data_IF_206236341371
#
_entry.id   IF_206236341371
#
_cell.length_a   1.000
_cell.length_b   1.000
_cell.length_c   1.000
_cell.angle_alpha   90.00
_cell.angle_beta   90.00
_cell.angle_gamma   90.00
#
_symmetry.space_group_name_H-M   'P 1'
#
loop_
_entity.id
_entity.type
_entity.pdbx_description
1 polymer ?
#
# COMPACT_ATOMS: atom_id res chain seq x y z
N UNK A 1 -14.32 -5.90 -14.58
CA UNK A 1 -14.70 -5.45 -12.91
C UNK A 1 -15.70 -6.78 -12.74
N UNK A 2 -15.34 -7.02 -11.12
CA UNK A 2 -16.14 -7.73 -10.95
C UNK A 2 -17.28 -6.93 -9.95
N UNK A 3 -18.57 -8.06 -10.03
CA UNK A 3 -19.82 -7.20 -9.75
C UNK A 3 -20.05 -6.47 -8.26
N UNK A 4 -20.31 -5.73 -7.74
CA UNK A 4 -20.30 -4.82 -6.89
C UNK A 4 -21.03 -5.69 -5.58
N UNK A 5 -22.03 -6.39 -5.76
CA UNK A 5 -22.93 -7.47 -4.84
C UNK A 5 -21.75 -8.61 -4.18
N UNK A 6 -20.75 -8.66 -5.19
CA UNK A 6 -19.61 -9.69 -5.26
C UNK A 6 -18.93 -9.41 -4.14
N UNK A 7 -18.42 -8.26 -4.49
CA UNK A 7 -17.59 -7.43 -3.87
C UNK A 7 -18.12 -7.02 -2.11
N UNK A 8 -19.36 -6.78 -2.35
CA UNK A 8 -20.14 -6.38 -0.90
C UNK A 8 -20.01 -7.62 -0.14
N UNK A 9 -20.51 -8.33 -0.69
CA UNK A 9 -20.82 -9.75 -0.14
C UNK A 9 -19.33 -10.33 0.57
N UNK A 10 -17.99 -10.02 0.23
CA UNK A 10 -16.97 -10.57 0.48
C UNK A 10 -16.73 -9.45 1.90
N UNK A 11 -17.01 -7.97 1.48
CA UNK A 11 -16.49 -7.16 2.35
C UNK A 11 -17.36 -7.14 3.84
N UNK A 12 -18.60 -7.80 3.55
CA UNK A 12 -19.40 -7.89 4.89
C UNK A 12 -18.46 -9.02 5.65
N UNK A 13 -17.68 -10.33 5.05
CA UNK A 13 -16.93 -11.40 5.64
C UNK A 13 -16.00 -10.84 6.67
N UNK A 14 -15.22 -9.59 6.08
CA UNK A 14 -13.83 -8.95 6.80
C UNK A 14 -13.99 -8.39 7.64
N UNK A 15 -13.06 -8.41 8.57
CA UNK A 15 -12.81 -7.38 10.01
C UNK A 15 -11.47 -6.76 9.74
N UNK A 16 -10.40 -6.93 9.05
CA UNK A 16 -8.84 -6.62 8.74
C UNK A 16 -8.76 -6.11 7.20
N UNK A 17 -9.07 -4.76 7.06
CA UNK A 17 -8.36 -4.63 5.36
C UNK A 17 -6.95 -4.17 5.63
N UNK A 18 -6.38 -4.48 4.72
CA UNK A 18 -4.46 -4.31 4.53
C UNK A 18 -4.80 -3.28 3.42
N UNK A 19 -4.15 -2.40 3.26
CA UNK A 19 -3.81 -1.40 1.94
C UNK A 19 -2.69 -1.39 1.51
N UNK A 20 -2.16 -1.12 0.42
CA UNK A 20 -1.28 -0.49 0.02
C UNK A 20 -1.07 1.37 -0.10
N UNK A 21 -0.11 1.60 0.09
CA UNK A 21 0.18 3.68 -0.21
C UNK A 21 -0.03 3.65 -1.60
N UNK A 22 0.49 3.81 -2.00
CA UNK A 22 1.32 4.11 -3.53
C UNK A 22 0.35 3.44 -4.67
N UNK A 23 -0.32 4.42 -5.23
CA UNK A 23 -1.28 3.86 -6.06
C UNK A 23 -2.54 3.56 -5.90
N UNK A 24 -3.32 2.37 -4.74
CA UNK A 24 -4.03 2.45 -3.79
C UNK A 24 -4.96 3.59 -2.46
N UNK A 25 -4.28 4.17 -1.69
CA UNK A 25 -4.71 4.98 -0.92
C UNK A 25 -4.15 6.43 -1.38
N UNK A 26 -3.04 6.47 -2.08
CA UNK A 26 -2.46 7.69 -2.79
C UNK A 26 -1.94 7.88 -3.88
N UNK A 27 -2.33 8.76 -4.94
CA UNK A 27 -1.75 8.67 -5.85
C UNK A 27 -0.54 9.88 -5.44
N UNK A 28 0.67 9.08 -5.86
CA UNK A 28 1.66 9.74 -5.34
C UNK A 28 2.39 10.38 -6.19
N UNK A 29 2.38 9.78 -7.48
CA UNK A 29 3.14 10.37 -8.89
C UNK A 29 3.60 11.57 -9.23
N UNK A 30 3.17 12.51 -8.67
CA UNK A 30 3.07 13.18 -8.72
C UNK A 30 4.47 14.45 -8.11
N UNK A 31 4.69 13.54 -7.02
CA UNK A 31 5.73 13.85 -6.03
C UNK A 31 7.18 12.83 -6.50
N UNK A 32 6.81 11.58 -7.25
CA UNK A 32 7.76 10.57 -7.41
C UNK A 32 8.59 11.39 -8.26
N UNK A 33 7.79 11.59 -10.10
CA UNK A 33 8.20 11.60 -10.93
C UNK A 33 9.40 12.62 -10.96
N UNK A 34 9.08 13.83 -10.54
CA UNK A 34 10.04 15.27 -10.36
C UNK A 34 11.40 14.68 -9.41
N UNK A 35 11.08 14.07 -8.45
CA UNK A 35 12.00 13.32 -7.54
C UNK A 35 13.07 12.23 -8.30
N UNK A 36 12.58 11.41 -9.55
CA UNK A 36 13.42 10.48 -10.39
C UNK A 36 13.99 11.99 -11.50
N UNK A 37 13.45 12.44 -11.86
CA UNK A 37 13.80 13.36 -12.66
C UNK A 37 14.86 14.30 -12.09
N UNK A 38 14.34 14.99 -10.84
CA UNK A 38 15.87 15.25 -10.34
C UNK A 38 17.06 14.54 -10.50
N UNK A 39 17.46 13.42 -10.04
CA UNK A 39 18.45 12.67 -10.00
C UNK A 39 18.69 11.94 -11.35
N UNK A 40 17.78 11.79 -12.05
CA UNK A 40 18.45 11.71 -13.28
C UNK A 40 19.42 12.94 -13.73
N UNK A 41 18.65 14.03 -13.77
CA UNK A 41 19.46 14.94 -14.51
C UNK A 41 20.77 15.41 -13.52
N UNK A 42 20.65 15.14 -12.14
CA UNK A 42 22.39 15.21 -11.25
C UNK A 42 23.06 14.17 -11.88
N UNK A 43 22.86 13.20 -12.51
CA UNK A 43 23.92 12.19 -13.09
C UNK A 43 23.91 12.48 -14.62
N UNK A 44 23.55 13.39 -14.93
CA UNK A 44 23.64 13.61 -16.82
C UNK A 44 22.69 12.77 -17.47
N UNK A 45 21.80 12.11 -17.49
CA UNK A 45 20.61 11.29 -17.61
C UNK A 45 19.13 11.56 -17.83
N UNK A 46 18.50 11.34 -18.77
CA UNK A 46 17.63 12.11 -19.54
C UNK A 46 16.44 11.81 -18.67
N UNK A 47 15.93 12.81 -18.80
CA UNK A 47 14.45 12.42 -17.90
C UNK A 47 13.60 11.51 -18.48
N UNK A 48 12.53 10.96 -17.48
CA UNK A 48 11.25 10.72 -18.09
C UNK A 48 9.48 10.91 -18.20
N UNK A 49 8.84 11.05 -19.03
CA UNK A 49 7.10 11.17 -18.61
C UNK A 49 7.16 10.59 -17.23
N UNK A 50 5.76 11.39 -16.71
CA UNK A 50 5.17 10.68 -15.64
C UNK A 50 4.90 9.09 -16.42
N UNK A 51 4.28 8.66 -17.33
CA UNK A 51 3.55 7.74 -17.46
C UNK A 51 5.00 6.54 -17.55
N UNK A 52 6.10 7.10 -17.78
CA UNK A 52 7.38 5.94 -17.74
C UNK A 52 7.37 5.76 -16.12
N UNK A 53 8.00 6.97 -15.57
CA UNK A 53 7.90 6.72 -14.31
C UNK A 53 7.00 5.94 -13.33
N UNK A 54 5.35 5.85 -13.57
CA UNK A 54 4.53 5.07 -13.61
C UNK A 54 5.04 3.87 -13.41
N UNK A 55 5.43 3.20 -14.96
CA UNK A 55 5.67 2.45 -15.05
C UNK A 55 7.10 1.42 -14.03
N UNK A 56 8.46 2.50 -13.67
CA UNK A 56 9.13 2.10 -12.61
C UNK A 56 8.51 1.97 -11.66
N UNK A 57 7.15 2.06 -10.70
CA UNK A 57 6.29 2.06 -9.29
C UNK A 57 6.63 0.54 -9.37
N UNK A 58 6.72 0.24 -7.96
CA UNK A 58 6.59 -1.37 -7.36
C UNK A 58 8.04 -2.22 -7.07
N UNK A 59 7.93 -2.52 -6.20
CA UNK A 59 9.12 -3.33 -5.82
C UNK A 59 10.11 -2.61 -4.71
N UNK A 60 10.02 -1.35 -4.53
CA UNK A 60 10.68 -0.26 -3.67
C UNK A 60 11.30 0.58 -4.25
N UNK A 61 11.70 1.67 -4.04
CA UNK A 61 12.49 3.00 -4.69
C UNK A 61 14.09 2.58 -5.05
N UNK A 62 14.57 1.60 -4.94
CA UNK A 62 15.62 0.96 -5.13
C UNK A 62 15.15 0.43 -6.83
N UNK A 63 14.68 -0.22 -7.07
CA UNK A 63 13.86 -0.85 -8.48
C UNK A 63 13.86 0.21 -9.08
N UNK A 64 12.88 1.27 -8.71
CA UNK A 64 12.64 2.58 -9.21
C UNK A 64 13.70 3.06 -9.97
N UNK A 65 14.79 3.64 -9.32
CA UNK A 65 16.07 4.21 -9.60
C UNK A 65 17.02 2.91 -10.60
N UNK A 66 16.65 1.91 -10.42
CA UNK A 66 17.52 0.81 -11.39
C UNK A 66 16.72 1.08 -12.66
N UNK A 67 15.39 0.96 -12.97
CA UNK A 67 14.60 0.82 -13.97
C UNK A 67 14.71 2.27 -14.56
N UNK A 68 14.93 3.54 -13.70
CA UNK A 68 14.34 4.67 -14.34
C UNK A 68 16.60 5.13 -14.94
N UNK A 69 17.39 4.21 -14.66
CA UNK A 69 18.73 4.24 -15.29
C UNK A 69 18.82 3.46 -16.29
N UNK A 70 17.88 2.32 -16.51
CA UNK A 70 18.20 1.42 -17.28
C UNK A 70 17.16 2.01 -18.77
N UNK A 71 16.39 3.16 -18.31
CA UNK A 71 14.99 3.37 -19.65
C UNK A 71 16.03 4.20 -20.15
N UNK A 72 17.38 4.65 -20.08
CA UNK A 72 17.68 5.74 -20.72
C UNK A 72 18.80 5.00 -22.27
N UNK A 73 19.02 2.88 -22.10
CA UNK A 73 19.86 2.50 -22.53
C UNK A 73 18.68 1.58 -23.15
N UNK A 74 17.20 1.20 -23.13
CA UNK A 74 16.84 0.26 -23.22
C UNK A 74 15.17 0.97 -23.22
N UNK A 75 14.23 0.22 -23.94
CA UNK A 75 12.72 0.45 -23.97
C UNK A 75 12.23 0.23 -22.91
N UNK A 76 11.54 1.28 -22.24
CA UNK A 76 11.09 1.31 -21.11
C UNK A 76 9.66 -0.03 -20.70
N UNK A 77 9.05 -0.44 -21.28
CA UNK A 77 8.44 -1.59 -21.65
C UNK A 77 9.96 -2.72 -21.15
N UNK A 78 10.29 -2.87 -21.37
CA UNK A 78 11.42 -3.78 -20.92
C UNK A 78 11.79 -3.54 -19.44
N UNK A 79 11.49 -2.08 -18.62
CA UNK A 79 12.41 -2.16 -17.26
C UNK A 79 11.62 -3.09 -16.40
N UNK A 80 10.97 -3.66 -17.01
CA UNK A 80 9.91 -4.52 -15.53
C UNK A 80 10.30 -6.02 -15.67
N UNK A 81 11.50 -6.34 -17.24
CA UNK A 81 11.99 -7.35 -16.71
C UNK A 81 13.61 -6.96 -15.92
N UNK A 82 13.58 -7.41 -14.14
CA UNK A 82 14.62 -7.19 -13.61
C UNK A 82 15.84 -8.17 -14.16
N UNK A 83 16.11 -8.80 -14.84
CA UNK A 83 17.23 -9.51 -15.09
C UNK A 83 17.80 -8.60 -16.37
N UNK A 84 17.06 -8.57 -17.26
CA UNK A 84 17.45 -7.02 -18.10
C UNK A 84 17.74 -6.30 -18.27
N UNK A 85 17.07 -5.67 -16.89
CA UNK A 85 17.97 -4.21 -16.52
C UNK A 85 19.53 -4.36 -15.73
N UNK A 86 19.20 -5.40 -15.01
CA UNK A 86 20.73 -5.86 -14.61
C UNK A 86 21.49 -5.92 -15.51
N UNK A 87 21.48 -6.90 -16.63
CA UNK A 87 22.04 -6.64 -17.75
C UNK A 87 22.73 -5.28 -18.55
N UNK A 88 21.45 -4.68 -18.92
CA UNK A 88 21.93 -3.21 -19.41
C UNK A 88 22.86 -2.46 -18.56
N UNK A 89 22.19 -2.54 -16.95
CA UNK A 89 23.39 -1.63 -16.02
C UNK A 89 24.91 -1.68 -16.01
N UNK A 90 25.19 -3.48 -16.15
CA UNK A 90 26.60 -3.94 -16.26
C UNK A 90 27.21 -3.37 -17.54
N UNK A 91 26.11 -3.90 -18.72
CA UNK A 91 26.71 -3.15 -19.94
C UNK A 91 27.11 -1.86 -20.06
N UNK A 92 26.65 -0.91 -19.33
CA UNK A 92 26.47 0.52 -19.35
C UNK A 92 27.54 0.98 -18.16
N UNK A 93 28.11 -0.09 -17.46
CA UNK A 93 29.07 0.51 -16.52
C UNK A 93 28.59 1.05 -14.99
N UNK A 94 27.04 0.98 -15.25
CA UNK A 94 26.62 1.87 -13.98
C UNK A 94 26.55 0.34 -12.47
N UNK A 95 27.38 0.36 -11.80
CA UNK A 95 27.55 -0.67 -10.44
C UNK A 95 26.92 0.04 -9.37
N UNK A 96 26.39 -1.04 -8.60
CA UNK A 96 25.80 -1.24 -7.55
C UNK A 96 25.87 0.07 -6.78
N UNK A 97 26.93 0.72 -6.35
CA UNK A 97 27.64 2.03 -5.66
C UNK A 97 26.81 3.21 -6.76
N UNK A 98 26.85 3.26 -8.00
CA UNK A 98 26.79 4.24 -8.73
C UNK A 98 24.81 4.25 -8.36
N UNK A 99 24.24 3.11 -8.50
CA UNK A 99 22.50 3.41 -8.78
C UNK A 99 22.40 3.55 -6.92
N UNK A 100 23.06 3.49 -5.81
CA UNK A 100 22.96 3.71 -4.92
C UNK A 100 23.09 5.65 -4.80
N UNK A 101 24.26 6.16 -5.15
CA UNK A 101 24.43 7.08 -5.14
C UNK A 101 22.87 8.02 -5.74
N UNK A 102 22.95 7.36 -6.91
CA UNK A 102 21.46 8.17 -7.79
C UNK A 102 20.21 7.80 -6.88
N UNK A 103 20.41 6.59 -6.36
CA UNK A 103 18.87 6.40 -5.42
C UNK A 103 19.11 7.43 -4.24
N UNK A 104 20.37 8.10 -3.30
CA UNK A 104 20.36 8.56 -2.15
C UNK A 104 20.35 10.00 -2.70
N UNK A 105 20.26 10.66 -3.85
CA UNK A 105 20.27 11.63 -4.62
C UNK A 105 18.66 12.06 -4.51
N UNK A 106 18.19 10.85 -5.16
CA UNK A 106 16.66 10.92 -5.50
C UNK A 106 15.48 10.84 -3.65
N UNK A 107 16.63 9.94 -3.20
CA UNK A 107 15.68 9.72 -1.65
C UNK A 107 15.73 11.42 -0.70
N UNK A 108 16.74 11.49 -0.78
CA UNK A 108 17.05 13.04 -0.63
C UNK A 108 15.85 13.58 -0.91
N UNK A 109 15.66 14.61 -2.26
CA UNK A 109 15.02 15.12 -2.70
C UNK A 109 13.43 14.50 -2.40
N UNK A 110 12.89 13.62 -2.74
CA UNK A 110 11.51 12.70 -2.63
C UNK A 110 11.37 12.92 -1.18
N UNK A 111 12.25 12.79 -0.24
CA UNK A 111 11.65 13.16 1.35
C UNK A 111 11.64 14.89 1.64
N UNK A 112 12.33 15.33 1.24
CA UNK A 112 11.51 16.47 1.53
C UNK A 112 10.60 17.24 0.49
N UNK A 113 10.38 16.62 -0.56
CA UNK A 113 9.08 17.04 -1.43
C UNK A 113 8.03 15.85 -1.48
N UNK A 114 7.94 14.67 -0.80
CA UNK A 114 7.09 14.04 -1.19
C UNK A 114 5.80 14.00 -0.69
N UNK A 115 5.00 15.46 -0.40
CA UNK A 115 3.39 16.22 0.23
C UNK A 115 3.42 16.90 -0.93
N UNK A 116 4.42 17.64 -1.75
CA UNK A 116 3.74 18.38 -2.53
C UNK A 116 2.67 18.62 -3.14
N UNK A 117 2.30 17.27 -4.07
CA UNK A 117 1.73 16.80 -5.49
C UNK A 117 0.72 15.57 -4.75
N UNK A 118 1.13 14.69 -4.08
CA UNK A 118 0.88 14.18 -3.37
C UNK A 118 -0.47 14.03 -3.30
N UNK A 119 -1.50 13.50 -3.33
CA UNK A 119 -2.76 13.35 -2.97
C UNK A 119 -4.08 12.20 -2.59
N UNK A 120 -4.70 11.87 -1.48
CA UNK A 120 -5.30 10.74 -1.48
C UNK A 120 -6.61 10.35 -2.89
N UNK A 121 -6.99 9.39 -2.99
CA UNK A 121 -7.64 9.09 -4.20
C UNK A 121 -9.18 9.23 -3.56
N UNK A 122 -10.12 9.80 -4.28
CA UNK A 122 -11.65 9.87 -3.39
C UNK A 122 -12.14 8.67 -2.58
N UNK A 123 -12.27 9.27 -1.51
CA UNK A 123 -13.19 8.37 -0.47
C UNK A 123 -12.12 7.90 0.54
N UNK A 124 -11.13 7.84 0.55
CA UNK A 124 -9.96 7.50 1.47
C UNK A 124 -9.94 7.56 2.35
N UNK A 125 -10.03 9.41 2.81
CA UNK A 125 -9.97 9.84 3.83
C UNK A 125 -11.14 9.86 4.40
N UNK A 126 -11.82 9.54 4.16
CA UNK A 126 -13.61 9.38 4.52
C UNK A 126 -13.48 7.81 5.29
N UNK A 127 -13.22 7.15 4.09
CA UNK A 127 -12.96 5.36 4.69
C UNK A 127 -12.72 5.44 5.99
N UNK A 128 -11.32 5.62 6.15
CA UNK A 128 -10.17 5.49 7.13
C UNK A 128 -10.36 6.52 8.36
N UNK A 129 -11.32 7.61 8.24
CA UNK A 129 -11.48 8.30 9.71
C UNK A 129 -12.73 6.84 9.85
N UNK A 130 -13.83 6.74 8.53
CA UNK A 130 -14.92 5.69 9.29
C UNK A 130 -14.45 4.86 9.83
N UNK A 131 -13.25 3.87 9.64
CA UNK A 131 -12.71 2.56 10.26
C UNK A 131 -12.29 3.05 11.65
N UNK A 132 -11.41 3.93 11.47
CA UNK A 132 -11.02 4.60 12.90
C UNK A 132 -12.36 5.29 14.02
N UNK A 133 -13.17 5.81 13.86
CA UNK A 133 -14.04 6.18 14.39
C UNK A 133 -14.61 5.11 15.15
N UNK A 134 -14.87 4.05 14.39
CA UNK A 134 -15.93 2.44 15.24
C UNK A 134 -15.51 1.93 15.67
N UNK A 135 -14.00 1.96 15.71
CA UNK A 135 -13.28 1.45 16.24
C UNK A 135 -12.75 1.78 18.03
N UNK A 136 -12.79 3.22 17.96
CA UNK A 136 -12.41 4.19 19.37
C UNK A 136 -13.84 3.60 19.92
N UNK A 137 -15.10 4.01 19.15
CA UNK A 137 -16.35 3.79 19.85
C UNK A 137 -16.95 2.18 20.75
N UNK A 138 -15.87 1.21 19.96
CA UNK A 138 -16.21 -0.13 20.19
C UNK A 138 -15.53 0.24 21.79
N UNK A 139 -13.87 0.59 21.90
CA UNK A 139 -13.54 0.65 23.12
C UNK A 139 -13.61 1.25 24.26
N UNK A 140 -14.94 2.48 23.75
CA UNK A 140 -15.53 3.27 24.89
C UNK A 140 -16.69 2.73 25.15
N UNK A 141 -16.91 1.92 25.19
CA UNK A 141 -18.38 1.10 25.19
C UNK A 141 -18.07 -0.40 26.21
N UNK A 142 -16.76 -0.70 25.85
CA UNK A 142 -16.49 -1.42 26.68
C UNK A 142 -15.88 -1.09 28.30
N UNK A 143 -15.43 0.16 28.39
CA UNK A 143 -15.51 1.21 29.85
C UNK A 143 -17.26 1.20 30.30
N UNK A 144 -17.84 0.22 30.74
CA UNK A 144 -19.51 0.70 31.15
C UNK A 144 -18.97 1.02 32.43
N UNK A 145 -19.42 2.05 32.19
CA UNK A 145 -19.61 2.88 33.84
C UNK A 145 -20.12 1.75 34.89
N UNK A 146 -20.51 0.86 34.86
CA UNK A 146 -21.46 0.05 35.52
C UNK A 146 -20.95 -0.93 35.97
N UNK A 147 -19.71 -1.44 36.35
CA UNK A 147 -19.09 -2.42 36.79
C UNK A 147 -18.54 -2.10 38.19
N UNK A 148 -19.82 -2.64 39.06
CA UNK A 148 -19.87 -2.30 40.44
C UNK A 148 -18.43 -2.61 41.05
N UNK A 149 -17.92 -1.90 42.00
CA UNK A 149 -16.25 -2.11 42.54
C UNK A 149 -15.94 -3.67 42.97
N UNK A 150 -17.08 -4.37 43.46
CA UNK A 150 -17.14 -5.80 44.01
C UNK A 150 -17.17 -7.13 43.19
N UNK A 151 -16.67 -6.60 41.74
CA UNK A 151 -16.37 -7.78 40.49
C UNK A 151 -17.82 -8.39 40.69
N UNK A 152 -19.01 -8.40 40.69
CA UNK A 152 -20.20 -8.51 40.40
C UNK A 152 -20.79 -9.16 38.94
N UNK A 153 -20.75 -9.48 37.99
CA UNK A 153 -21.16 -8.97 37.09
C UNK A 153 -22.24 -8.84 36.62
N UNK A 154 -23.14 -7.76 36.44
CA UNK A 154 -24.56 -7.31 36.29
C UNK A 154 -25.41 -8.71 35.23
N UNK A 155 -26.49 -9.73 35.69
CA UNK A 155 -27.29 -10.56 35.01
C UNK A 155 -27.52 -10.14 33.47
N UNK A 156 -27.35 -8.82 33.02
CA UNK A 156 -28.38 -8.36 32.30
C UNK A 156 -27.53 -7.13 31.26
N UNK A 157 -26.18 -7.40 31.27
CA UNK A 157 -25.41 -6.90 30.10
C UNK A 157 -25.40 -7.79 29.01
N UNK A 158 -26.55 -7.53 28.55
CA UNK A 158 -26.89 -7.98 26.81
C UNK A 158 -25.68 -7.13 26.13
N UNK A 159 -24.65 -7.24 26.02
CA UNK A 159 -23.43 -7.22 25.31
C UNK A 159 -24.43 -7.54 23.72
N UNK A 160 -24.52 -6.23 22.85
CA UNK A 160 -25.23 -6.09 21.46
C UNK A 160 -24.09 -7.05 20.77
N UNK A 161 -23.97 -7.97 20.39
CA UNK A 161 -22.73 -8.60 19.76
C UNK A 161 -23.41 -8.34 17.97
N UNK A 162 -23.29 -7.35 17.70
CA UNK A 162 -23.53 -6.96 16.46
C UNK A 162 -22.76 -5.91 15.72
N UNK A 163 -21.81 -5.63 15.85
CA UNK A 163 -21.09 -4.37 15.46
C UNK A 163 -19.25 -5.52 15.59
N UNK A 164 -19.42 -6.14 14.07
CA UNK A 164 -18.33 -6.65 13.86
C UNK A 164 -17.07 -4.91 13.99
N UNK A 165 -15.94 -5.27 15.13
CA UNK A 165 -14.70 -4.25 14.86
C UNK A 165 -14.27 -4.43 13.49
N UNK A 166 -14.34 -3.48 13.01
CA UNK A 166 -13.29 -3.24 11.61
C UNK A 166 -12.13 -2.18 11.97
N UNK A 167 -11.12 -3.19 11.44
CA UNK A 167 -9.64 -2.40 11.33
C UNK A 167 -8.92 -2.47 9.92
N UNK A 168 -7.82 -0.67 10.26
CA UNK A 168 -7.41 -0.66 8.98
C UNK A 168 -6.00 -1.07 9.22
N UNK A 169 -5.14 -1.71 8.33
CA UNK A 169 -3.96 -1.87 8.16
C UNK A 169 -3.29 -1.18 6.94
N UNK A 170 -2.04 -1.39 6.41
CA UNK A 170 -0.96 -0.44 5.83
C UNK A 170 -0.14 -1.07 5.57
N UNK A 171 0.63 -1.81 4.47
CA UNK A 171 1.84 -2.90 4.13
C UNK A 171 2.14 -2.62 2.54
N UNK A 172 3.15 -1.73 2.79
CA UNK A 172 3.65 -0.75 1.68
C UNK A 172 5.21 -1.12 1.44
N UNK A 173 5.80 -1.01 0.06
CA UNK A 173 7.46 -1.07 -0.41
C UNK A 173 7.87 -0.32 -0.25
N UNK A 174 7.24 1.23 0.03
CA UNK A 174 7.38 2.55 0.37
C UNK A 174 8.43 2.76 2.12
N UNK A 175 9.43 3.14 1.70
CA UNK A 175 9.88 4.14 3.39
C UNK A 175 9.41 4.13 4.36
N UNK A 176 9.33 3.87 5.43
CA UNK A 176 9.08 4.60 6.89
C UNK A 176 8.35 6.15 6.39
N UNK A 177 9.76 6.98 6.36
CA UNK A 177 9.88 8.23 6.54
C UNK A 177 9.02 8.89 5.62
N UNK A 178 8.79 8.41 3.93
CA UNK A 178 7.97 9.44 3.53
C UNK A 178 6.29 9.00 3.72
N UNK A 179 6.00 7.63 3.94
CA UNK A 179 4.53 6.91 4.16
C UNK A 179 4.16 8.03 5.71
N UNK A 180 5.18 8.26 6.62
CA UNK A 180 4.73 8.67 7.62
C UNK A 180 4.52 10.42 7.55
N UNK A 181 5.37 11.12 6.47
CA UNK A 181 5.19 12.63 6.41
C UNK A 181 3.90 13.00 5.92
N UNK A 182 3.70 11.80 4.15
CA UNK A 182 2.42 11.21 4.03
C UNK A 182 0.96 11.54 5.02
N UNK A 183 1.10 10.69 5.57
CA UNK A 183 -0.24 10.16 6.66
C UNK A 183 -0.13 11.11 7.54
N UNK A 184 0.60 12.33 7.71
CA UNK A 184 0.56 12.99 8.74
C UNK A 184 0.02 14.58 8.20
N UNK A 185 0.33 15.16 6.62
CA UNK A 185 -0.31 15.77 5.94
C UNK A 185 -1.44 15.86 5.76
N UNK A 186 -2.79 14.35 5.80
CA UNK A 186 -3.66 14.16 6.03
C UNK A 186 -3.94 14.17 6.70
N UNK A 187 -3.91 14.17 8.20
CA UNK A 187 -4.03 13.41 9.05
C UNK A 187 -4.32 11.82 9.90
N UNK A 188 -3.97 11.22 8.79
CA UNK A 188 -4.33 9.69 9.35
C UNK A 188 -2.87 9.04 9.76
N UNK A 189 -2.33 9.19 10.51
CA UNK A 189 -1.34 8.63 11.38
C UNK A 189 -1.87 7.91 12.35
N UNK A 190 -3.12 8.42 12.63
CA UNK A 190 -3.52 7.06 14.24
C UNK A 190 -4.85 6.16 13.17
N UNK A 191 -5.10 6.15 11.79
CA UNK A 191 -6.43 5.62 10.83
C UNK A 191 -5.81 4.30 10.40
N UNK A 192 -4.71 3.47 11.46
CA UNK A 192 -4.39 2.10 11.29
C UNK A 192 -3.99 1.24 12.64
N UNK A 193 -4.76 0.28 12.52
CA UNK A 193 -4.70 -0.43 13.77
C UNK A 193 -2.10 -0.62 13.98
N UNK A 194 -2.08 -0.72 12.49
CA UNK A 194 -0.68 -1.53 12.64
C UNK A 194 -0.28 -0.64 10.83
N UNK A 195 1.07 -0.48 10.47
CA UNK A 195 1.22 -0.28 9.32
C UNK A 195 2.97 -0.77 9.58
N UNK A 196 2.85 -1.60 7.91
CA UNK A 196 4.50 -1.93 7.69
C UNK A 196 5.09 -1.13 6.44
N UNK A 197 6.10 -1.13 6.77
CA UNK A 197 6.90 -0.51 5.50
C UNK A 197 7.82 -0.83 5.01
N UNK A 198 8.47 -0.69 3.41
CA UNK A 198 9.55 -1.40 3.16
C UNK A 198 10.98 -1.51 3.50
N UNK A 199 11.19 -0.81 4.85
CA UNK A 199 12.78 -0.78 5.82
C UNK A 199 12.39 -1.27 6.78
N UNK A 200 10.77 -1.71 7.35
CA UNK A 200 10.49 -2.26 8.80
C UNK A 200 9.58 -3.63 8.85
N UNK A 201 10.12 -4.00 7.62
CA UNK A 201 9.85 -5.56 7.03
C UNK A 201 11.43 -6.37 7.34
N UNK A 202 11.31 -7.36 7.41
CA UNK A 202 12.55 -8.42 7.06
C UNK A 202 12.84 -8.54 5.17
N UNK A 203 11.17 -8.29 4.70
CA UNK A 203 10.85 -8.95 3.61
C UNK A 203 9.60 -8.18 2.58
N UNK A 204 9.85 -7.78 1.65
CA UNK A 204 9.03 -6.57 1.08
C UNK A 204 7.91 -8.30 0.29
N UNK A 205 6.67 -7.09 -0.02
CA UNK A 205 5.91 -7.50 -1.00
C UNK A 205 6.80 -7.70 -2.15
N UNK A 206 6.59 -9.18 -3.26
CA UNK A 206 5.12 -10.02 -3.10
C UNK A 206 5.63 -11.16 -2.08
N UNK A 207 6.41 -10.97 -1.22
CA UNK A 207 6.86 -12.12 0.21
C UNK A 207 5.16 -11.59 1.45
N UNK A 208 4.52 -12.91 1.47
CA UNK A 208 3.84 -12.81 2.86
C UNK A 208 4.24 -12.52 3.78
N UNK A 209 5.33 -12.10 4.57
CA UNK A 209 6.17 -11.92 5.65
C UNK A 209 5.32 -10.72 6.62
N UNK A 210 4.99 -9.87 5.59
CA UNK A 210 4.46 -8.39 5.95
C UNK A 210 3.18 -8.69 6.83
N UNK A 211 1.91 -9.13 5.60
CA UNK A 211 0.69 -10.19 5.68
C UNK A 211 0.61 -10.48 7.23
N UNK A 212 1.60 -11.68 7.68
CA UNK A 212 1.77 -12.31 8.95
C UNK A 212 1.76 -11.62 9.93
N UNK A 213 2.71 -10.40 9.39
CA UNK A 213 3.43 -9.99 10.86
C UNK A 213 1.73 -8.88 11.19
N UNK A 214 1.51 -8.31 10.47
CA UNK A 214 0.15 -7.83 10.60
C UNK A 214 -0.62 -8.33 11.37
N UNK A 215 -1.15 -9.92 10.65
CA UNK A 215 -2.31 -10.92 11.45
C UNK A 215 -2.07 -11.17 12.74
N UNK A 216 -0.35 -10.91 12.98
CA UNK A 216 0.16 -11.58 14.31
C UNK A 216 0.21 -10.45 15.43
N UNK A 217 -0.09 -9.14 14.86
CA UNK A 217 -0.03 -7.94 15.36
C UNK A 217 -1.76 -7.25 15.91
N UNK A 218 -2.70 -7.80 14.86
CA UNK A 218 -3.88 -7.77 14.94
C UNK A 218 -4.67 -8.73 15.87
N UNK A 219 -4.30 -9.88 15.67
CA UNK A 219 -5.11 -11.05 16.53
C UNK A 219 -6.03 -11.79 15.30
N UNK A 220 -6.18 -11.20 14.25
CA UNK A 220 -7.35 -11.14 13.58
C UNK A 220 -7.17 -12.40 12.65
N UNK A 221 -7.79 -13.36 12.67
CA UNK A 221 -7.95 -14.73 11.46
C UNK A 221 -7.58 -14.22 9.90
N UNK A 222 -6.50 -15.27 9.04
CA UNK A 222 -6.41 -14.76 7.54
C UNK A 222 -8.14 -14.84 7.05
N UNK A 223 -8.53 -15.65 7.37
CA UNK A 223 -10.01 -15.71 6.54
C UNK A 223 -10.99 -14.11 6.41
N UNK A 224 -10.31 -13.62 7.82
CA UNK A 224 -11.16 -12.19 8.02
C UNK A 224 -10.46 -11.38 7.56
N UNK A 225 -9.16 -11.54 7.01
CA UNK A 225 -8.78 -10.12 6.26
C UNK A 225 -8.41 -10.42 5.23
N UNK A 226 -8.46 -8.80 4.43
CA UNK A 226 -8.44 -8.86 2.93
C UNK A 226 -6.98 -7.98 2.75
N UNK A 227 -6.09 -8.26 1.67
CA UNK A 227 -5.38 -7.18 1.15
C UNK A 227 -6.51 -6.10 -0.18
N UNK A 228 -5.88 -4.64 -0.45
CA UNK A 228 -6.35 -4.39 -1.16
C UNK A 228 -5.01 -3.50 -1.53
N UNK A 229 -5.02 -3.55 -3.32
CA UNK A 229 -3.91 -2.88 -3.82
C UNK A 229 -3.95 -2.93 -5.23
N UNK A 230 -2.81 -2.57 -6.00
CA UNK A 230 -3.24 -2.11 -7.52
C UNK A 230 -2.02 -2.88 -8.16
N UNK A 231 -1.12 -3.44 -7.39
CA UNK A 231 0.02 -3.71 -8.18
C UNK A 231 0.74 -4.99 -7.91
N UNK A 232 1.21 -6.13 -8.94
CA UNK A 232 1.57 -7.50 -8.80
C UNK A 232 1.85 -7.42 -7.24
N UNK A 233 2.81 -6.90 -6.18
CA UNK A 233 3.53 -7.22 -5.23
C UNK A 233 2.64 -7.38 -4.42
N UNK A 234 0.94 -7.06 -4.30
CA UNK A 234 0.21 -7.25 -3.62
C UNK A 234 -0.90 -7.99 -3.61
N UNK A 235 -0.46 -8.49 -4.99
CA UNK A 235 -1.57 -9.46 -5.53
C UNK A 235 -0.83 -10.84 -4.97
N UNK A 236 0.27 -11.13 -5.15
CA UNK A 236 1.11 -12.38 -5.12
C UNK A 236 1.41 -12.06 -3.79
N UNK A 237 1.66 -11.39 -2.65
CA UNK A 237 1.28 -11.49 -1.30
C UNK A 237 0.46 -12.15 -0.57
N UNK A 238 -1.05 -11.11 -0.91
CA UNK A 238 -1.91 -11.74 -0.37
C UNK A 238 -2.45 -13.56 -1.18
N UNK A 239 -2.17 -13.67 -2.57
CA UNK A 239 -1.93 -15.30 -2.60
C UNK A 239 -0.82 -16.53 -2.04
N UNK A 240 0.40 -15.66 -1.82
CA UNK A 240 1.16 -16.33 -1.08
C UNK A 240 0.97 -16.63 0.47
N UNK A 241 -0.08 -15.27 1.04
CA UNK A 241 -0.64 -15.39 2.39
C UNK A 241 -1.72 -16.25 2.36
N UNK A 242 -2.47 -16.64 1.61
CA UNK A 242 -4.10 -17.10 1.57
C UNK A 242 -4.86 -16.59 1.86
N UNK A 243 -4.66 -15.28 1.85
CA UNK A 243 -5.99 -14.55 2.20
C UNK A 243 -6.65 -13.73 0.67
N UNK A 244 -7.83 -13.40 0.83
CA UNK A 244 -8.50 -12.58 -0.33
C UNK A 244 -7.79 -11.39 -0.64
N UNK A 245 -7.81 -10.97 -1.75
CA UNK A 245 -7.52 -9.58 -2.54
C UNK A 245 -8.28 -9.29 -3.41
N UNK A 246 -8.62 -7.46 -3.16
CA UNK A 246 -9.28 -6.95 -4.15
C UNK A 246 -8.11 -6.23 -5.17
N UNK A 247 -7.86 -6.19 -6.13
CA UNK A 247 -6.99 -5.66 -7.03
C UNK A 247 -7.59 -4.25 -7.89
N UNK A 248 -7.02 -3.17 -7.78
CA UNK A 248 -7.61 -2.10 -9.00
C UNK A 248 -6.78 -1.87 -9.62
N UNK A 249 -7.66 -1.28 -10.43
CA UNK A 249 -7.25 -1.79 -11.97
C UNK A 249 -6.85 -0.07 -12.31
N UNK A 250 -7.10 1.07 -11.63
CA UNK A 250 -6.92 2.48 -11.78
C UNK A 250 -5.91 2.63 -11.31
N UNK A 251 -4.76 2.51 -10.80
CA UNK A 251 -3.81 2.67 -10.12
C UNK A 251 -2.58 2.51 -10.88
N UNK A 252 -1.17 2.22 -10.31
CA UNK A 252 -0.21 2.67 -10.62
C UNK A 252 0.51 1.46 -11.39
N UNK A 253 -0.31 0.02 -11.11
CA UNK A 253 -0.27 -1.27 -12.00
C UNK A 253 -0.94 -1.45 -13.46
N UNK A 254 -0.16 -2.09 -14.47
CA UNK A 254 -0.83 -1.97 -15.43
C UNK A 254 -1.42 -3.42 -15.26
N UNK A 255 -2.54 -3.61 -16.28
CA UNK A 255 -3.52 -4.48 -16.52
C UNK A 255 -3.04 -5.71 -17.28
N UNK A 256 -2.07 -5.58 -18.34
CA UNK A 256 -1.10 -6.71 -18.42
C UNK A 256 -0.10 -7.29 -17.51
N UNK A 257 0.03 -6.49 -16.39
CA UNK A 257 0.54 -7.27 -15.68
C UNK A 257 -0.03 -8.05 -14.06
N UNK A 258 -0.99 -7.30 -14.39
CA UNK A 258 -2.28 -8.11 -13.56
C UNK A 258 -3.13 -8.93 -13.62
N UNK A 259 -3.65 -9.38 -15.12
CA UNK A 259 -4.45 -9.97 -15.27
C UNK A 259 -3.96 -11.45 -15.50
N UNK A 260 -3.06 -11.70 -15.86
CA UNK A 260 -2.17 -12.74 -16.19
C UNK A 260 -1.93 -13.49 -14.46
N UNK A 261 -2.48 -12.80 -13.34
CA UNK A 261 -2.82 -13.40 -11.66
C UNK A 261 -3.81 -13.82 -11.46
N UNK A 262 -4.44 -13.57 -12.28
CA UNK A 262 -5.69 -14.24 -12.33
C UNK A 262 -6.58 -13.30 -11.11
N UNK A 263 -6.34 -12.31 -10.93
CA UNK A 263 -6.99 -11.65 -9.85
C UNK A 263 -8.84 -11.93 -9.51
N UNK A 264 -8.93 -12.56 -8.44
CA UNK A 264 -10.29 -13.19 -8.18
C UNK A 264 -11.47 -12.08 -7.91
N UNK A 265 -10.95 -10.59 -7.40
CA UNK A 265 -12.12 -9.41 -6.92
C UNK A 265 -11.02 -8.44 -7.99
N UNK A 266 -11.72 -7.89 -8.71
CA UNK A 266 -11.31 -6.34 -9.38
C UNK A 266 -12.42 -5.04 -9.00
N UNK A 267 -11.26 -4.30 -8.88
CA UNK A 267 -12.12 -2.64 -8.49
C UNK A 267 -11.17 -1.49 -9.70
N UNK A 268 -11.95 -0.52 -9.97
CA UNK A 268 -11.51 0.50 -10.58
C UNK A 268 -10.79 1.24 -9.40
N UNK A 269 -11.48 2.25 -8.55
CA UNK A 269 -10.80 2.60 -7.34
C UNK A 269 -11.70 1.78 -5.85
N UNK A 270 -10.98 2.79 -5.28
CA UNK A 270 -11.14 2.39 -3.45
C UNK A 270 -12.48 2.79 -3.65
N UNK A 271 -13.28 3.81 -4.02
CA UNK A 271 -14.60 4.40 -4.06
C UNK A 271 -15.70 3.33 -4.37
N UNK A 272 -15.47 2.86 -5.41
CA UNK A 272 -16.40 1.66 -5.86
C UNK A 272 -16.82 1.13 -4.82
N UNK A 273 -16.26 0.66 -3.85
CA UNK A 273 -16.65 -0.11 -2.64
C UNK A 273 -16.49 0.16 -0.75
N UNK A 274 -15.76 1.75 -0.99
CA UNK A 274 -15.94 2.19 0.39
C UNK A 274 -16.72 2.21 1.48
N UNK A 275 -18.00 2.83 0.81
CA UNK A 275 -19.22 2.25 1.51
C UNK A 275 -19.64 1.48 2.01
N UNK A 276 -18.79 0.31 1.62
CA UNK A 276 -19.61 -1.25 2.52
C UNK A 276 -18.54 -1.69 3.61
N UNK A 277 -17.15 -0.78 3.54
CA UNK A 277 -16.38 -0.90 4.69
C UNK A 277 -16.45 -0.14 5.84
#
# INVERSE_FOLDING_TARGET
MTPLDEIKALIAQKELFIFDLDGTLFNTLGDLAPAVNYAMTQFGLHTHSNDDVRTFIGNGSMNLIRRAVAANFIPVASTRDMEKVAETLAQENYSEENIKEIHKVYSEYYWEHCTENTEPYEGVVELLQRISNRAENFNRNEDCAECDKNGAQPVNCVATKSAKVRCAAMLTNKPVAPAQKILKKFGLENSFATYLCGDTTPERKPSPAGIYEILRQTGIAPEKAIMIGDDTPDVLAAKNAGIDCITLFEGFGKAENLLPLEPRYTAGHIKDFAEFI
#
